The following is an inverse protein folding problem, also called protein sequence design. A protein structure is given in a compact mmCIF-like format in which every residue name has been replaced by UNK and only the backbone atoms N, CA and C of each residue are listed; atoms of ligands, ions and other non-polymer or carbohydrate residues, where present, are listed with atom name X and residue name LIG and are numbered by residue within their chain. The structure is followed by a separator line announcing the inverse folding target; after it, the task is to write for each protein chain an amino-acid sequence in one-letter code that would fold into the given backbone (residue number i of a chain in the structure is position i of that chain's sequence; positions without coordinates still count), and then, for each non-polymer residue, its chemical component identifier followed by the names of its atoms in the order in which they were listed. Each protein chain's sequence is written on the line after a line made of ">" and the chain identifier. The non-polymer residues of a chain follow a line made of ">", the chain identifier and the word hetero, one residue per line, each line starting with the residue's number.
data_IF_845608590425
#
_entry.id   IF_845608590425
#
_cell.length_a   1.000
_cell.length_b   1.000
_cell.length_c   1.000
_cell.angle_alpha   90.00
_cell.angle_beta   90.00
_cell.angle_gamma   90.00
#
_symmetry.space_group_name_H-M   'P 1'
#
loop_
_entity.id
_entity.type
_entity.pdbx_description
1 polymer ?
#
# COMPACT_ATOMS: atom_id res chain seq x y z
N UNK A 1 63.32 5.59 -58.26
CA UNK A 1 63.64 4.45 -57.16
C UNK A 1 62.38 4.71 -56.39
N UNK A 2 61.04 5.32 -56.98
CA UNK A 2 60.17 5.99 -56.24
C UNK A 2 58.90 5.04 -56.24
N UNK A 3 59.04 3.98 -56.91
CA UNK A 3 57.83 2.85 -56.98
C UNK A 3 56.84 2.62 -55.70
N UNK A 4 57.87 1.61 -54.78
CA UNK A 4 57.77 1.09 -53.76
C UNK A 4 57.12 1.73 -52.40
N UNK A 5 57.48 3.23 -52.17
CA UNK A 5 57.18 4.06 -51.22
C UNK A 5 55.64 4.25 -52.12
N UNK A 6 55.22 4.52 -52.81
CA UNK A 6 53.90 5.36 -53.92
C UNK A 6 53.01 3.96 -52.99
N UNK A 7 53.37 2.75 -53.35
CA UNK A 7 52.47 1.63 -53.29
C UNK A 7 52.31 1.52 -51.69
N UNK A 8 52.60 2.03 -50.75
CA UNK A 8 52.40 1.43 -49.31
C UNK A 8 51.89 3.22 -49.23
N UNK A 9 52.10 3.69 -49.13
CA UNK A 9 50.93 5.54 -49.34
C UNK A 9 49.85 5.25 -50.18
N UNK A 10 49.66 4.40 -51.04
CA UNK A 10 48.15 3.78 -51.48
C UNK A 10 47.28 2.79 -50.91
N UNK A 11 48.20 1.91 -49.95
CA UNK A 11 47.87 0.76 -49.57
C UNK A 11 47.13 1.66 -47.88
N UNK A 12 48.22 2.82 -47.11
CA UNK A 12 47.49 3.09 -46.08
C UNK A 12 46.65 4.01 -46.30
N UNK A 13 46.05 4.51 -47.32
CA UNK A 13 45.39 5.72 -47.89
C UNK A 13 44.33 4.55 -48.26
N UNK A 14 43.74 3.51 -48.79
CA UNK A 14 43.20 2.48 -49.02
C UNK A 14 42.47 2.54 -47.43
N UNK A 15 43.14 1.95 -46.56
CA UNK A 15 42.77 1.71 -44.76
C UNK A 15 42.19 2.46 -44.74
N UNK A 16 42.63 3.87 -44.46
CA UNK A 16 41.86 4.87 -44.14
C UNK A 16 40.52 5.21 -45.00
N UNK A 17 40.70 5.20 -45.74
CA UNK A 17 38.97 4.86 -46.60
C UNK A 17 38.13 3.81 -46.05
N UNK A 18 38.54 2.89 -45.97
CA UNK A 18 37.86 1.51 -45.41
C UNK A 18 37.25 1.69 -43.99
N UNK A 19 37.89 2.43 -43.32
CA UNK A 19 37.43 2.77 -41.79
C UNK A 19 36.57 3.77 -41.73
N UNK A 20 36.60 4.86 -43.15
CA UNK A 20 35.94 6.23 -42.65
C UNK A 20 34.52 5.54 -43.24
N UNK A 21 34.89 4.75 -44.43
CA UNK A 21 33.45 3.78 -44.64
C UNK A 21 32.49 3.14 -44.53
N UNK A 22 33.67 2.69 -43.29
CA UNK A 22 32.80 1.43 -42.05
C UNK A 22 32.07 2.46 -40.76
N UNK A 23 33.07 3.28 -41.13
CA UNK A 23 31.96 4.72 -40.18
C UNK A 23 30.84 4.99 -40.56
N UNK A 24 30.58 5.62 -41.98
CA UNK A 24 29.48 6.18 -42.53
C UNK A 24 28.62 4.96 -43.02
N UNK A 25 29.33 3.95 -43.64
CA UNK A 25 27.70 2.81 -43.76
C UNK A 25 27.37 1.99 -42.66
N UNK A 26 28.02 1.94 -41.58
CA UNK A 26 28.18 0.73 -40.49
C UNK A 26 27.31 1.40 -39.46
N UNK A 27 27.75 2.80 -39.12
CA UNK A 27 27.40 3.54 -38.24
C UNK A 27 25.34 3.49 -38.08
N UNK A 28 25.09 4.16 -39.28
CA UNK A 28 23.57 4.43 -39.88
C UNK A 28 22.13 2.69 -39.32
N UNK A 29 23.35 1.53 -39.38
CA UNK A 29 22.74 0.57 -39.37
C UNK A 29 22.90 -0.25 -38.46
N UNK A 30 23.60 -0.02 -37.68
CA UNK A 30 23.64 -0.63 -35.88
C UNK A 30 23.16 -0.29 -35.30
N UNK A 31 23.05 1.28 -35.16
CA UNK A 31 21.57 1.61 -34.58
C UNK A 31 19.83 1.66 -35.04
N UNK A 32 19.33 0.60 -35.22
CA UNK A 32 18.15 1.48 -35.25
C UNK A 32 16.99 1.20 -34.38
N UNK A 33 16.80 2.35 -34.50
CA UNK A 33 15.08 3.04 -33.31
C UNK A 33 14.18 2.29 -33.70
N UNK A 34 13.88 1.38 -33.46
CA UNK A 34 12.44 0.73 -33.91
C UNK A 34 11.46 1.28 -32.84
N UNK A 35 10.94 1.72 -33.82
CA UNK A 35 9.46 2.52 -33.09
C UNK A 35 8.50 1.42 -32.72
N UNK A 36 8.53 0.81 -31.80
CA UNK A 36 7.79 -0.59 -31.09
C UNK A 36 6.61 0.37 -30.54
N UNK A 37 5.58 0.18 -30.84
CA UNK A 37 4.54 0.88 -29.84
C UNK A 37 4.18 0.39 -28.08
N UNK A 38 5.55 1.37 -27.75
CA UNK A 38 5.93 0.84 -26.43
C UNK A 38 5.76 1.98 -25.59
N UNK A 39 5.43 2.17 -24.29
CA UNK A 39 4.99 3.62 -23.47
C UNK A 39 6.75 3.89 -23.08
N UNK A 40 7.78 3.71 -23.44
CA UNK A 40 9.41 3.90 -23.11
C UNK A 40 10.08 3.61 -24.07
N UNK A 41 10.84 4.17 -24.67
CA UNK A 41 12.01 4.19 -25.61
C UNK A 41 12.68 3.21 -25.24
N UNK A 42 13.45 2.51 -26.83
CA UNK A 42 13.87 1.42 -26.23
C UNK A 42 15.29 1.38 -26.93
N UNK A 43 16.64 0.78 -26.66
CA UNK A 43 17.96 0.75 -27.86
C UNK A 43 18.13 -0.86 -27.21
N UNK A 44 18.57 -1.43 -28.89
CA UNK A 44 18.68 -2.66 -28.51
C UNK A 44 20.23 -2.60 -29.43
N UNK A 45 21.40 -3.67 -28.75
CA UNK A 45 22.45 -3.76 -29.46
C UNK A 45 22.63 -4.89 -29.84
N UNK A 46 22.90 -4.42 -31.72
CA UNK A 46 22.60 -5.77 -32.71
C UNK A 46 23.46 -6.50 -32.57
N UNK A 47 25.10 -6.52 -31.98
CA UNK A 47 26.23 -7.51 -31.47
C UNK A 47 26.37 -8.10 -30.35
N UNK A 48 25.78 -7.46 -29.16
CA UNK A 48 25.61 -8.32 -28.03
C UNK A 48 24.33 -8.74 -27.63
N UNK A 49 23.26 -8.35 -28.38
CA UNK A 49 22.02 -8.80 -27.68
C UNK A 49 21.48 -7.87 -27.01
N UNK A 50 22.44 -6.81 -25.97
CA UNK A 50 22.02 -6.29 -25.27
C UNK A 50 20.63 -5.03 -24.96
N UNK A 51 19.82 -5.43 -24.41
CA UNK A 51 18.70 -4.28 -24.11
C UNK A 51 18.59 -3.32 -23.57
N UNK A 52 18.66 -2.33 -23.70
CA UNK A 52 18.74 -1.03 -22.78
C UNK A 52 16.98 -0.20 -22.73
N UNK A 53 16.55 -0.04 -21.69
CA UNK A 53 15.25 0.80 -21.88
C UNK A 53 15.28 2.27 -21.17
N UNK A 54 14.73 3.40 -21.64
CA UNK A 54 14.82 4.44 -20.65
C UNK A 54 14.06 4.66 -19.87
N UNK A 55 13.73 4.38 -18.22
CA UNK A 55 12.60 4.80 -17.24
C UNK A 55 13.23 5.88 -16.68
N UNK A 56 12.11 6.68 -16.67
CA UNK A 56 12.42 7.84 -15.59
C UNK A 56 13.18 8.95 -16.99
N UNK A 57 14.63 8.47 -16.60
CA UNK A 57 15.95 10.03 -16.87
C UNK A 57 17.08 8.61 -17.46
N UNK A 58 17.14 7.47 -16.70
CA UNK A 58 17.94 6.93 -17.01
C UNK A 58 18.03 5.66 -17.85
N UNK A 59 18.73 5.23 -18.75
CA UNK A 59 19.04 3.69 -19.66
C UNK A 59 19.18 3.10 -18.78
N UNK A 60 18.29 1.73 -18.14
CA UNK A 60 18.74 0.96 -17.41
C UNK A 60 18.65 -0.90 -18.40
N UNK A 61 19.26 -1.33 -18.45
CA UNK A 61 19.71 -2.57 -19.07
C UNK A 61 19.14 -3.99 -18.60
N UNK A 62 18.21 -4.38 -19.88
CA UNK A 62 17.14 -5.70 -19.11
C UNK A 62 18.04 -6.54 -19.21
N UNK A 63 17.63 -7.65 -18.19
CA UNK A 63 18.71 -8.68 -17.71
C UNK A 63 19.69 -8.56 -16.19
N UNK A 64 20.11 -7.45 -16.02
CA UNK A 64 20.69 -7.21 -14.63
C UNK A 64 18.90 -6.79 -13.68
N UNK A 65 19.03 -8.33 -13.26
CA UNK A 65 17.04 -8.70 -12.59
C UNK A 65 18.47 -7.70 -11.37
N UNK A 66 19.30 -8.66 -10.74
CA UNK A 66 20.28 -8.15 -9.46
C UNK A 66 20.07 -6.44 -8.93
N UNK A 67 20.60 -6.00 -9.90
CA UNK A 67 21.35 -4.47 -9.67
C UNK A 67 19.78 -3.78 -9.32
N UNK A 68 18.82 -4.51 -10.28
CA UNK A 68 16.93 -3.56 -10.36
C UNK A 68 16.67 -4.26 -8.76
N UNK A 69 16.49 -5.46 -8.26
CA UNK A 69 16.41 -5.89 -7.37
C UNK A 69 16.51 -5.40 -5.95
N UNK A 70 18.34 -5.45 -5.89
CA UNK A 70 18.89 -4.28 -5.34
C UNK A 70 17.93 -2.96 -4.88
N UNK A 71 18.04 -2.79 -6.03
CA UNK A 71 17.14 -1.02 -5.77
C UNK A 71 16.34 -0.93 -5.79
N UNK A 72 15.64 -1.72 -6.16
CA UNK A 72 14.26 -1.87 -5.41
C UNK A 72 13.86 -2.61 -3.96
N UNK A 73 14.71 -2.84 -3.15
CA UNK A 73 14.74 -3.65 -2.08
C UNK A 73 14.93 -2.29 -1.14
N UNK A 74 15.56 -1.41 -1.75
CA UNK A 74 16.61 -0.01 -0.81
C UNK A 74 14.87 0.74 -1.04
N UNK A 75 14.37 0.91 -2.02
CA UNK A 75 13.08 2.15 -2.14
C UNK A 75 12.01 1.61 -1.74
N UNK A 76 11.51 0.13 -1.30
CA UNK A 76 10.76 -0.34 -0.29
C UNK A 76 11.14 -0.57 0.89
N UNK A 77 12.16 -0.53 1.44
CA UNK A 77 12.71 -0.30 2.99
C UNK A 77 12.27 1.07 3.37
N UNK A 78 12.74 2.55 2.49
CA UNK A 78 13.04 3.74 2.71
C UNK A 78 11.50 4.01 2.60
N UNK A 79 9.77 3.77 1.89
CA UNK A 79 9.41 4.25 2.08
C UNK A 79 8.13 2.78 3.44
N UNK A 80 8.75 1.72 3.73
CA UNK A 80 8.43 1.24 4.96
C UNK A 80 8.69 2.00 6.17
N UNK A 81 9.87 2.88 6.18
CA UNK A 81 10.69 3.61 7.08
C UNK A 81 9.58 5.12 7.78
N UNK A 82 9.73 5.34 6.48
CA UNK A 82 8.41 6.73 6.18
C UNK A 82 7.24 6.70 6.82
N UNK A 83 6.67 5.66 5.96
CA UNK A 83 5.35 5.24 6.11
C UNK A 83 5.47 4.50 8.37
N UNK A 84 5.71 3.88 8.55
CA UNK A 84 5.99 4.10 9.89
C UNK A 84 6.30 5.04 10.66
N UNK A 85 7.15 6.06 10.50
CA UNK A 85 7.45 7.13 11.16
C UNK A 85 6.43 8.08 11.25
N UNK A 86 5.48 8.21 9.58
CA UNK A 86 3.85 9.03 9.43
C UNK A 86 3.23 8.29 10.79
N UNK A 87 3.38 7.29 10.31
CA UNK A 87 1.92 6.67 11.17
C UNK A 87 1.88 6.78 12.82
N UNK A 88 3.19 6.70 13.36
CA UNK A 88 3.48 7.07 14.78
C UNK A 88 3.24 8.31 15.18
N UNK A 89 3.73 9.60 14.09
CA UNK A 89 3.35 10.96 14.27
C UNK A 89 1.88 11.67 14.49
N UNK A 90 0.86 10.31 13.69
CA UNK A 90 -0.36 10.92 13.55
C UNK A 90 -1.14 10.36 14.69
N UNK A 91 -0.29 9.08 15.24
CA UNK A 91 -0.91 8.67 16.40
C UNK A 91 -0.58 9.36 17.46
N UNK A 92 0.19 10.13 17.96
CA UNK A 92 0.62 11.31 19.06
C UNK A 92 -0.11 12.10 18.70
N UNK A 93 -0.23 12.68 17.57
CA UNK A 93 -0.71 13.71 17.45
C UNK A 93 -2.64 13.66 17.58
N UNK A 94 -2.90 12.83 16.97
CA UNK A 94 -4.29 12.61 17.55
C UNK A 94 -4.89 12.14 18.62
N UNK A 95 -4.06 11.21 19.46
CA UNK A 95 -3.68 11.20 20.88
C UNK A 95 -3.99 12.45 21.76
N UNK A 96 -3.06 13.19 21.32
CA UNK A 96 -2.70 14.44 22.28
C UNK A 96 -3.94 15.36 22.22
N UNK A 97 -4.65 15.73 20.57
CA UNK A 97 -6.05 16.52 20.81
C UNK A 97 -7.07 15.65 21.45
N UNK A 98 -7.25 14.69 21.17
CA UNK A 98 -8.60 13.53 21.94
C UNK A 98 -8.49 13.84 23.52
N UNK A 99 -7.30 13.91 23.95
CA UNK A 99 -7.04 14.12 25.23
C UNK A 99 -7.05 15.45 25.94
N UNK A 100 -6.84 16.50 25.03
CA UNK A 100 -6.57 18.09 25.11
C UNK A 100 -8.58 18.20 25.11
N UNK A 101 -9.32 17.64 23.93
CA UNK A 101 -10.20 18.00 23.89
C UNK A 101 -10.96 17.40 25.41
N UNK A 102 -11.22 16.54 25.67
CA UNK A 102 -11.98 15.24 26.58
C UNK A 102 -11.43 16.73 27.90
N UNK A 103 -10.38 16.63 28.19
CA UNK A 103 -9.97 17.85 29.47
C UNK A 103 -10.67 19.01 29.50
N UNK A 104 -11.07 19.58 28.07
CA UNK A 104 -11.66 20.63 28.10
C UNK A 104 -12.73 20.54 28.26
N UNK A 105 -13.55 19.68 27.28
CA UNK A 105 -15.36 19.10 27.81
C UNK A 105 -15.33 18.90 29.19
N UNK A 106 -14.81 17.85 29.74
CA UNK A 106 -14.53 17.88 31.41
C UNK A 106 -14.44 19.03 32.45
N UNK A 107 -13.61 19.75 32.09
CA UNK A 107 -13.66 21.65 32.55
C UNK A 107 -14.67 21.97 32.06
N UNK A 108 -15.46 22.14 30.91
CA UNK A 108 -16.66 23.09 30.92
C UNK A 108 -17.75 22.79 31.81
N UNK A 109 -18.22 21.00 31.28
CA UNK A 109 -19.00 20.63 31.98
C UNK A 109 -18.70 20.30 33.85
N UNK A 110 -17.84 20.60 34.44
CA UNK A 110 -17.67 20.78 35.91
C UNK A 110 -17.94 22.55 35.86
N UNK A 111 -17.51 23.34 35.31
CA UNK A 111 -17.74 24.84 35.32
C UNK A 111 -19.66 25.03 35.25
N UNK A 112 -20.25 24.55 34.08
CA UNK A 112 -21.32 24.54 34.32
C UNK A 112 -22.47 23.71 35.47
N UNK A 113 -21.68 22.53 36.28
CA UNK A 113 -22.54 22.00 37.38
C UNK A 113 -22.13 22.38 38.52
N UNK A 114 -21.69 23.71 38.84
CA UNK A 114 -21.55 24.54 40.20
C UNK A 114 -22.08 25.40 40.49
N UNK A 115 -23.46 25.86 39.59
CA UNK A 115 -24.53 26.66 39.59
C UNK A 115 -25.64 26.15 40.42
N UNK A 116 -26.53 24.68 40.74
CA UNK A 116 -27.61 24.59 40.80
C UNK A 116 -27.64 23.34 42.04
N UNK A 117 -28.46 23.79 43.33
CA UNK A 117 -28.55 23.11 44.37
C UNK A 117 -28.90 21.41 43.72
N UNK A 118 -28.33 20.61 44.43
CA UNK A 118 -28.52 19.15 43.87
C UNK A 118 -29.90 18.84 44.14
N UNK A 119 -30.89 19.00 43.34
CA UNK A 119 -32.18 18.59 43.57
C UNK A 119 -32.63 17.01 44.47
N UNK A 120 -33.02 17.65 45.67
CA UNK A 120 -33.38 17.08 46.75
C UNK A 120 -34.90 16.62 47.04
N UNK A 121 -35.47 15.30 47.41
CA UNK A 121 -36.96 15.47 47.33
C UNK A 121 -37.02 16.51 48.72
N UNK A 122 -38.67 16.67 49.34
CA UNK A 122 -39.24 17.30 50.36
C UNK A 122 -39.01 16.35 51.86
N UNK A 123 -38.76 15.86 51.53
CA UNK A 123 -38.02 14.88 52.55
C UNK A 123 -36.09 14.57 52.96
N UNK A 124 -35.91 15.40 52.55
CA UNK A 124 -34.29 15.97 52.88
C UNK A 124 -33.37 15.13 51.80
N UNK A 125 -34.15 13.81 51.70
CA UNK A 125 -33.26 12.49 50.14
C UNK A 125 -32.81 13.10 48.93
N UNK A 126 -31.29 12.99 48.64
CA UNK A 126 -30.78 13.55 47.27
C UNK A 126 -31.26 12.40 46.31
N UNK A 127 -31.95 12.94 45.28
CA UNK A 127 -32.18 12.29 44.10
C UNK A 127 -31.57 11.37 43.44
N UNK A 128 -29.89 11.35 43.16
CA UNK A 128 -29.00 10.76 43.36
C UNK A 128 -28.75 9.42 44.11
N UNK A 129 -29.14 9.67 45.47
CA UNK A 129 -29.26 8.58 46.11
C UNK A 129 -30.10 7.43 46.82
N UNK A 130 -31.41 8.13 45.85
CA UNK A 130 -32.15 6.96 45.69
C UNK A 130 -32.13 6.39 44.46
N UNK A 131 -31.25 6.93 43.62
CA UNK A 131 -31.41 5.78 42.26
C UNK A 131 -30.32 4.32 42.99
N UNK A 132 -29.10 5.32 43.53
CA UNK A 132 -28.02 3.94 43.76
C UNK A 132 -28.32 3.01 44.45
N UNK A 133 -29.21 3.82 45.76
CA UNK A 133 -29.88 2.40 46.08
C UNK A 133 -31.55 1.38 46.20
N UNK A 134 -31.23 1.86 44.79
CA UNK A 134 -32.31 0.83 43.58
C UNK A 134 -31.84 -0.39 44.15
N UNK A 135 -32.60 -1.41 44.93
CA UNK A 135 -32.35 -2.75 45.21
C UNK A 135 -32.48 -3.02 44.03
N UNK A 136 -31.45 -4.21 43.56
CA UNK A 136 -30.97 -4.97 42.60
C UNK A 136 -32.55 -6.06 42.17
N UNK A 137 -33.40 -5.39 41.28
CA UNK A 137 -34.24 -6.31 40.46
C UNK A 137 -33.93 -7.01 39.60
N UNK A 138 -33.34 -7.63 39.28
CA UNK A 138 -32.81 -9.08 38.88
C UNK A 138 -32.90 -8.68 37.37
N UNK A 139 -31.93 -8.28 36.72
CA UNK A 139 -30.95 -8.28 35.56
C UNK A 139 -29.35 -8.54 35.44
N UNK A 140 -29.60 -9.80 35.79
CA UNK A 140 -27.53 -10.12 36.21
C UNK A 140 -27.11 -9.73 35.49
N UNK A 141 -25.89 -8.78 36.06
CA UNK A 141 -24.88 -8.59 35.08
C UNK A 141 -24.06 -9.63 33.81
N UNK A 142 -24.65 -10.94 34.91
CA UNK A 142 -24.27 -11.87 33.93
C UNK A 142 -24.90 -12.37 32.28
N UNK A 143 -26.09 -11.82 32.24
CA UNK A 143 -26.75 -11.19 31.13
C UNK A 143 -26.38 -10.31 30.40
N UNK A 144 -26.47 -9.44 30.70
CA UNK A 144 -26.35 -8.44 30.19
C UNK A 144 -24.77 -8.40 29.24
N UNK A 145 -24.00 -8.93 30.21
CA UNK A 145 -22.59 -9.61 30.01
C UNK A 145 -22.47 -10.79 28.19
N UNK A 146 -23.68 -11.63 28.66
CA UNK A 146 -24.03 -12.77 27.83
C UNK A 146 -24.29 -12.29 26.78
N UNK A 147 -25.31 -10.90 26.72
CA UNK A 147 -25.81 -10.34 25.42
C UNK A 147 -25.35 -9.97 24.53
N UNK A 148 -24.04 -9.10 25.22
CA UNK A 148 -23.14 -8.49 24.47
C UNK A 148 -21.98 -9.20 24.24
N UNK A 149 -21.83 -9.96 25.13
CA UNK A 149 -20.45 -11.50 24.41
C UNK A 149 -21.02 -11.94 23.41
N UNK A 150 -22.94 -11.99 23.17
CA UNK A 150 -23.19 -12.70 21.18
C UNK A 150 -23.06 -11.83 20.93
N UNK A 151 -23.40 -10.58 21.07
CA UNK A 151 -23.13 -9.57 19.87
C UNK A 151 -21.57 -9.13 19.50
N UNK A 152 -20.80 -9.56 20.15
CA UNK A 152 -19.02 -9.05 20.43
C UNK A 152 -18.76 -10.98 19.36
N UNK A 153 -19.21 -11.81 20.05
CA UNK A 153 -18.89 -13.32 19.43
C UNK A 153 -19.61 -13.68 17.85
N UNK A 154 -20.57 -12.34 17.55
CA UNK A 154 -20.88 -12.22 16.08
C UNK A 154 -19.79 -11.42 15.49
N UNK A 155 -18.64 -10.51 15.96
CA UNK A 155 -17.49 -9.44 15.27
C UNK A 155 -16.51 -10.11 15.72
N UNK A 156 -16.52 -11.21 16.23
CA UNK A 156 -15.33 -12.19 16.64
C UNK A 156 -15.52 -13.66 16.32
N UNK A 157 -15.85 -14.27 15.37
CA UNK A 157 -16.17 -14.98 14.72
C UNK A 157 -14.68 -15.14 13.90
N UNK A 158 -13.75 -15.83 13.55
CA UNK A 158 -12.51 -15.32 12.50
C UNK A 158 -13.30 -16.47 11.34
N UNK A 159 -14.19 -15.94 10.37
CA UNK A 159 -15.04 -16.50 9.04
C UNK A 159 -13.83 -16.69 8.51
N UNK A 160 -12.98 -17.73 8.48
CA UNK A 160 -12.06 -18.14 7.42
C UNK A 160 -12.84 -17.68 6.22
N UNK A 161 -11.65 -17.16 4.86
CA UNK A 161 -12.35 -17.22 3.67
C UNK A 161 -11.51 -17.95 2.49
N UNK A 162 -11.86 -18.65 1.37
CA UNK A 162 -11.31 -19.43 0.72
C UNK A 162 -11.70 -19.44 -0.85
N UNK A 163 -11.00 -20.04 -1.75
CA UNK A 163 -11.28 -19.86 -3.10
C UNK A 163 -12.72 -20.41 -3.71
N UNK A 164 -13.49 -19.17 -4.34
CA UNK A 164 -15.19 -19.77 -4.31
C UNK A 164 -15.84 -19.01 -3.66
N UNK A 165 -15.64 -18.23 -2.33
CA UNK A 165 -16.93 -17.57 -1.43
C UNK A 165 -16.93 -16.58 -1.94
N UNK A 166 -18.38 -15.87 -1.63
CA UNK A 166 -18.92 -15.09 -1.77
C UNK A 166 -18.42 -13.37 -1.35
N UNK A 167 -18.62 -12.32 -1.94
CA UNK A 167 -18.43 -11.28 -1.59
C UNK A 167 -19.04 -10.97 0.19
N UNK A 168 -20.15 -11.49 -0.18
CA UNK A 168 -20.47 -11.31 1.65
C UNK A 168 -20.11 -11.93 2.80
N UNK A 169 -18.93 -13.42 2.32
CA UNK A 169 -18.46 -13.98 3.37
C UNK A 169 -17.46 -13.06 3.33
N UNK A 170 -16.59 -12.61 2.60
CA UNK A 170 -15.44 -11.81 2.81
C UNK A 170 -15.51 -10.82 3.45
N UNK A 171 -16.94 -10.09 3.26
CA UNK A 171 -17.19 -8.75 3.98
C UNK A 171 -17.28 -9.08 5.41
N UNK A 172 -17.86 -10.45 5.46
CA UNK A 172 -18.47 -11.07 7.17
C UNK A 172 -17.07 -11.27 7.77
N UNK A 173 -15.98 -11.94 7.17
CA UNK A 173 -14.63 -12.14 7.42
C UNK A 173 -13.52 -11.11 7.81
N UNK A 174 -13.49 -10.09 7.23
CA UNK A 174 -12.48 -8.91 6.92
C UNK A 174 -13.07 -7.86 7.59
N UNK A 175 -14.78 -7.63 7.57
CA UNK A 175 -15.21 -6.29 7.62
C UNK A 175 -15.31 -5.31 6.34
N UNK A 176 -15.07 -4.21 6.62
CA UNK A 176 -15.47 -3.16 5.09
C UNK A 176 -14.39 -3.16 4.63
N UNK A 177 -13.81 -3.37 3.27
CA UNK A 177 -12.91 -3.27 2.32
C UNK A 177 -12.79 -1.64 2.48
N UNK A 178 -11.12 -1.40 2.96
CA UNK A 178 -10.28 -0.32 3.19
C UNK A 178 -10.84 0.45 1.21
N UNK A 179 -10.44 -0.23 0.11
CA UNK A 179 -11.01 0.18 -1.11
C UNK A 179 -11.81 -1.04 -1.97
N UNK A 180 -12.98 -0.13 -3.17
CA UNK A 180 -12.93 -1.21 -3.96
C UNK A 180 -12.63 -0.72 -5.22
N UNK A 181 -12.49 -1.19 -6.32
CA UNK A 181 -12.13 -1.33 -7.91
C UNK A 181 -12.29 -2.03 -8.77
N UNK A 182 -12.29 -1.46 -9.80
CA UNK A 182 -12.41 -2.25 -11.14
C UNK A 182 -14.13 -3.21 -10.83
N UNK A 183 -15.31 -2.11 -10.91
CA UNK A 183 -16.69 -2.07 -10.36
C UNK A 183 -17.06 -2.80 -9.20
N UNK A 184 -16.16 -2.95 -8.94
CA UNK A 184 -16.44 -4.38 -7.54
C UNK A 184 -15.53 -5.41 -7.30
N UNK A 185 -15.08 -5.43 -8.28
CA UNK A 185 -14.51 -7.07 -8.55
C UNK A 185 -13.21 -6.98 -7.74
N UNK A 186 -12.29 -6.24 -7.24
CA UNK A 186 -10.99 -6.10 -6.25
C UNK A 186 -11.16 -5.24 -5.35
N UNK A 187 -11.35 -5.96 -4.25
CA UNK A 187 -10.95 -5.18 -2.59
C UNK A 187 -9.72 -5.41 -2.01
N UNK A 188 -9.51 -3.99 -1.41
CA UNK A 188 -8.40 -4.09 -0.53
C UNK A 188 -8.57 -3.92 0.62
N UNK A 189 -8.12 -4.65 1.43
CA UNK A 189 -7.95 -4.45 2.99
C UNK A 189 -6.37 -4.27 3.41
N UNK A 190 -6.04 -2.54 3.68
CA UNK A 190 -5.11 -2.27 3.99
C UNK A 190 -4.10 -2.54 2.84
N UNK A 191 -2.58 -3.58 3.06
CA UNK A 191 -1.74 -3.87 1.84
C UNK A 191 -2.05 -5.56 1.10
N UNK A 192 -3.34 -5.87 1.87
CA UNK A 192 -3.48 -7.33 0.75
C UNK A 192 -4.52 -6.83 0.43
N UNK A 193 -4.82 -7.95 -0.92
CA UNK A 193 -5.94 -7.64 -2.11
C UNK A 193 -6.52 -8.87 -2.38
N UNK A 194 -7.85 -8.88 -2.12
CA UNK A 194 -8.85 -9.77 -2.40
C UNK A 194 -9.57 -9.97 -4.28
N UNK A 195 -9.23 -10.69 -4.89
CA UNK A 195 -9.80 -10.46 -6.45
C UNK A 195 -11.24 -11.36 -6.34
N UNK A 196 -12.15 -10.72 -7.23
CA UNK A 196 -13.24 -11.41 -7.36
C UNK A 196 -13.91 -11.47 -9.14
N UNK A 197 -14.30 -12.27 -9.39
CA UNK A 197 -15.05 -13.00 -11.11
C UNK A 197 -15.99 -13.31 -10.60
N UNK A 198 -17.69 -12.68 -11.09
CA UNK A 198 -18.61 -13.08 -11.29
C UNK A 198 -19.47 -12.74 -9.86
N UNK A 199 -18.68 -12.38 -8.52
CA UNK A 199 -18.85 -12.32 -7.03
C UNK A 199 -18.20 -13.24 -6.35
N UNK A 200 -17.99 -14.11 -6.83
CA UNK A 200 -16.60 -14.71 -6.24
C UNK A 200 -15.17 -15.14 -6.15
N UNK A 201 -14.44 -15.19 -4.96
CA UNK A 201 -13.26 -15.07 -4.83
C UNK A 201 -12.19 -16.28 -5.79
N UNK A 202 -11.20 -15.14 -6.44
CA UNK A 202 -11.14 -16.58 -7.58
C UNK A 202 -9.11 -16.06 -6.96
N UNK A 203 -8.81 -15.22 -5.75
CA UNK A 203 -7.14 -14.83 -5.31
C UNK A 203 -7.32 -13.94 -4.74
N UNK A 204 -5.88 -13.77 -4.36
CA UNK A 204 -5.95 -12.39 -3.03
C UNK A 204 -4.16 -12.35 -3.68
N UNK A 205 -3.91 -11.58 -2.77
CA UNK A 205 -2.39 -11.00 -2.76
C UNK A 205 -2.09 -10.92 -0.88
N UNK A 206 -1.56 -11.40 -0.27
CA UNK A 206 -1.64 -10.83 1.49
C UNK A 206 -0.21 -11.17 1.84
N UNK A 207 0.89 -10.12 1.36
CA UNK A 207 2.09 -10.41 1.58
C UNK A 207 2.33 -9.97 3.24
N UNK A 208 1.72 -9.52 3.93
CA UNK A 208 1.86 -8.80 5.26
C UNK A 208 0.99 -10.16 6.35
N UNK A 209 -0.09 -11.26 5.97
CA UNK A 209 -0.41 -12.21 6.39
C UNK A 209 -1.64 -11.62 7.35
N UNK A 210 -2.60 -10.59 6.57
CA UNK A 210 -3.86 -9.89 7.20
C UNK A 210 -5.06 -10.51 6.93
N UNK A 211 -4.77 -11.24 6.14
CA UNK A 211 -6.02 -11.58 5.13
C UNK A 211 -6.46 -13.38 6.24
N UNK A 212 -8.10 -13.28 6.46
CA UNK A 212 -8.25 -14.61 7.53
C UNK A 212 -8.70 -15.82 6.21
N UNK A 213 -7.58 -16.10 5.79
CA UNK A 213 -7.69 -17.76 5.53
C UNK A 213 -8.49 -19.07 5.45
N UNK A 214 -8.82 -20.05 4.64
CA UNK A 214 -8.99 -21.33 5.24
C UNK A 214 -8.01 -21.69 5.63
#
# INVERSE_FOLDING_TARGET
>A
MWKPKIQQIIKYLFIIICIVAFGIFIYPGIYKYDKLDQKFPVMINRITGETKILFSDNWSTVGNIDAQLSKFESYKNEILETMNSQNEQIKESVLESVQTELDQVKNQVISETVSEPNPTYEDGTSVFDAVRNRETGTESASEFVAHRKEELSSSTGITKFGLGDTKETVKKSMGTPSSIINNGDTWFFESSIVNFDNGVVTGWNDPLNVLNLE
#
